data_IF_843997561015
#
_entry.id   IF_843997561015
#
_cell.length_a   1.000
_cell.length_b   1.000
_cell.length_c   1.000
_cell.angle_alpha   90.00
_cell.angle_beta   90.00
_cell.angle_gamma   90.00
#
_symmetry.space_group_name_H-M   'P 1'
#
loop_
_entity.id
_entity.type
_entity.pdbx_description
1 polymer ?
#
# COMPACT_ATOMS: atom_id res chain seq x y z
N UNK A 1 -8.14 17.50 23.27
CA UNK A 1 -7.72 16.20 24.20
C UNK A 1 -6.79 16.13 24.48
N UNK A 2 -6.60 15.42 25.27
CA UNK A 2 -5.43 14.11 26.09
C UNK A 2 -5.48 12.75 26.09
N UNK A 3 -4.12 12.13 25.85
CA UNK A 3 -3.83 10.87 25.64
C UNK A 3 -2.70 10.67 26.56
N UNK A 4 -2.26 9.24 27.28
CA UNK A 4 -1.03 9.33 28.14
C UNK A 4 -1.31 7.72 27.69
N UNK A 5 0.40 7.19 27.35
CA UNK A 5 0.46 6.24 26.69
C UNK A 5 2.28 5.89 26.10
N UNK A 6 2.29 4.81 26.05
CA UNK A 6 3.51 4.54 25.24
C UNK A 6 3.44 4.58 23.42
N UNK A 7 4.25 5.87 23.07
CA UNK A 7 4.11 6.00 21.60
C UNK A 7 5.26 5.24 21.10
N UNK A 8 4.57 4.60 19.67
CA UNK A 8 5.45 3.31 19.43
C UNK A 8 6.05 4.37 18.38
N UNK A 9 7.49 3.93 17.93
CA UNK A 9 8.14 2.82 18.78
C UNK A 9 8.62 3.26 19.72
N UNK A 10 8.46 3.95 20.88
CA UNK A 10 9.21 4.10 22.09
C UNK A 10 9.27 3.60 22.90
N UNK A 11 9.81 3.26 24.62
CA UNK A 11 9.11 2.85 25.79
C UNK A 11 9.02 3.14 26.79
N UNK A 12 8.97 4.62 26.82
CA UNK A 12 8.43 5.42 28.01
C UNK A 12 6.87 5.59 27.79
N UNK A 13 6.02 5.83 28.39
CA UNK A 13 4.97 6.21 28.73
C UNK A 13 5.29 8.00 28.43
N UNK A 14 4.76 8.54 27.37
CA UNK A 14 3.93 10.40 27.46
C UNK A 14 3.17 10.73 27.16
N UNK A 15 3.28 11.70 27.73
CA UNK A 15 1.78 13.02 27.44
C UNK A 15 1.71 13.32 25.99
N UNK A 16 0.81 13.14 25.06
CA UNK A 16 0.28 13.41 23.73
C UNK A 16 -1.29 14.42 24.40
N UNK A 17 -1.22 16.16 23.59
CA UNK A 17 -2.21 16.58 23.73
C UNK A 17 -2.68 16.82 21.97
N UNK A 18 -3.75 17.32 22.34
CA UNK A 18 -4.29 17.56 20.96
C UNK A 18 -5.32 18.60 20.96
N UNK A 19 -4.71 20.01 19.66
CA UNK A 19 -5.76 20.69 19.94
C UNK A 19 -5.82 21.78 18.66
N UNK A 20 -7.01 22.49 18.01
CA UNK A 20 -7.01 22.42 16.88
C UNK A 20 -6.71 21.54 15.47
N UNK A 21 -7.21 20.65 15.83
CA UNK A 21 -6.70 19.39 14.88
C UNK A 21 -5.33 18.79 15.00
N UNK A 22 -4.08 19.11 15.51
CA UNK A 22 -2.73 19.33 15.72
C UNK A 22 -2.45 18.39 16.59
N UNK A 23 -1.18 17.79 17.47
CA UNK A 23 -0.72 16.81 17.74
C UNK A 23 0.52 18.20 18.82
N UNK A 24 0.21 18.19 20.50
CA UNK A 24 0.83 19.25 20.97
C UNK A 24 1.93 18.41 21.89
N UNK A 25 2.90 18.19 21.76
CA UNK A 25 4.04 17.30 23.22
C UNK A 25 4.12 17.97 24.17
N UNK A 26 3.45 19.35 24.18
CA UNK A 26 3.40 20.63 25.39
C UNK A 26 2.14 20.69 25.49
N UNK A 27 2.27 20.70 27.46
CA UNK A 27 0.67 20.57 27.59
C UNK A 27 -0.55 21.49 27.25
N UNK A 28 -1.74 21.27 26.93
CA UNK A 28 -2.41 21.88 26.51
C UNK A 28 -3.58 22.22 27.90
N UNK A 29 -4.04 23.23 28.58
CA UNK A 29 -4.54 23.43 30.02
C UNK A 29 -5.86 23.35 29.25
N UNK A 30 -6.82 22.29 30.25
CA UNK A 30 -7.90 22.08 30.26
C UNK A 30 -8.25 21.17 29.30
N UNK A 31 -7.34 20.38 28.64
CA UNK A 31 -7.80 19.24 28.01
C UNK A 31 -8.16 17.91 28.68
N UNK A 32 -9.60 17.72 28.47
CA UNK A 32 -9.66 16.15 28.54
C UNK A 32 -9.19 14.72 28.09
N UNK A 33 -8.47 14.20 29.31
CA UNK A 33 -7.99 12.45 28.95
C UNK A 33 -8.88 12.31 28.41
N UNK A 34 -8.42 11.21 27.30
CA UNK A 34 -9.57 10.46 26.98
C UNK A 34 -8.78 8.99 26.77
N UNK A 35 -7.80 8.69 26.84
CA UNK A 35 -7.11 7.57 27.33
C UNK A 35 -5.58 7.16 28.12
N UNK A 36 -5.71 6.59 29.00
CA UNK A 36 -4.46 6.15 29.64
C UNK A 36 -3.88 4.87 29.71
N UNK A 37 -2.26 4.75 29.70
CA UNK A 37 -1.74 3.63 30.26
C UNK A 37 -1.64 2.20 29.50
N UNK A 38 -2.13 2.59 28.03
CA UNK A 38 -2.23 1.96 27.01
C UNK A 38 -0.96 2.48 25.79
N UNK A 39 -1.07 2.26 24.44
CA UNK A 39 -0.22 2.27 23.59
C UNK A 39 -0.91 3.20 22.54
N UNK A 40 -0.13 4.22 22.29
CA UNK A 40 -0.31 5.32 21.22
C UNK A 40 0.34 5.15 19.82
N UNK A 41 -0.20 5.59 18.61
CA UNK A 41 0.58 4.70 17.68
C UNK A 41 -0.61 5.53 16.51
N UNK A 42 0.86 6.32 15.42
CA UNK A 42 0.30 7.16 14.48
C UNK A 42 -0.70 6.22 13.53
N UNK A 43 -1.62 7.27 13.06
CA UNK A 43 -2.38 6.02 12.37
C UNK A 43 -2.44 5.11 11.13
N UNK A 44 -2.44 4.25 11.16
CA UNK A 44 -1.72 3.13 10.18
C UNK A 44 -2.29 3.83 8.89
N UNK A 45 -1.27 3.07 7.95
CA UNK A 45 -0.96 2.76 6.70
C UNK A 45 -1.11 1.79 5.87
N UNK A 46 -2.39 1.78 5.22
CA UNK A 46 -2.25 0.83 3.54
C UNK A 46 -1.24 1.38 2.21
N UNK A 47 -0.36 0.89 2.64
CA UNK A 47 0.46 1.03 1.16
C UNK A 47 -0.16 0.44 -0.17
N UNK A 48 -0.96 0.11 -0.25
CA UNK A 48 -1.58 -0.57 -1.02
C UNK A 48 -3.14 -1.36 -1.61
N UNK A 49 -4.02 0.10 -1.61
CA UNK A 49 -5.24 -0.86 -1.86
C UNK A 49 -5.79 0.21 -2.50
N UNK A 50 -7.09 -0.10 -3.18
CA UNK A 50 -7.96 0.21 -4.73
C UNK A 50 -9.45 1.40 -4.03
N UNK A 51 -9.36 2.55 -3.20
CA UNK A 51 -10.51 2.63 -2.75
C UNK A 51 -11.49 3.23 -4.49
N UNK A 52 -12.75 2.80 -4.45
CA UNK A 52 -12.99 2.49 -5.60
C UNK A 52 -13.31 1.66 -6.46
N UNK A 53 -12.82 0.41 -6.22
CA UNK A 53 -12.87 -0.96 -6.99
C UNK A 53 -14.16 -1.89 -6.02
N UNK A 54 -15.26 -2.39 -6.86
CA UNK A 54 -16.03 -2.88 -6.12
C UNK A 54 -15.66 -4.17 -6.34
N UNK A 55 -15.91 -4.94 -4.44
CA UNK A 55 -15.51 -6.17 -4.09
C UNK A 55 -16.02 -7.01 -5.04
N UNK A 56 -15.92 -7.87 -6.20
CA UNK A 56 -16.49 -8.40 -7.05
C UNK A 56 -16.26 -8.76 -8.29
N UNK A 57 -15.09 -6.56 -8.30
CA UNK A 57 -15.10 -6.30 -9.87
C UNK A 57 -16.15 -4.94 -10.28
N UNK A 58 -15.59 -4.63 -11.19
CA UNK A 58 -16.28 -2.73 -11.39
C UNK A 58 -15.33 -1.97 -10.34
N UNK A 59 -16.40 -0.52 -10.33
CA UNK A 59 -15.92 0.26 -9.72
C UNK A 59 -17.13 1.06 -9.06
N UNK A 60 -17.05 1.97 -7.86
CA UNK A 60 -17.65 1.94 -6.50
C UNK A 60 -18.75 3.42 -7.18
N UNK A 61 -19.90 3.62 -6.51
CA UNK A 61 -20.05 5.33 -7.02
C UNK A 61 -19.43 5.81 -5.62
N UNK A 62 -19.73 7.13 -5.67
CA UNK A 62 -19.15 8.08 -4.16
C UNK A 62 -19.49 7.59 -3.06
N UNK A 63 -21.17 6.73 -2.60
CA UNK A 63 -21.45 6.78 -1.39
C UNK A 63 -20.65 4.68 -1.09
N UNK A 64 -20.02 4.15 -2.40
CA UNK A 64 -19.69 3.13 -1.56
C UNK A 64 -17.78 3.70 -1.67
N UNK A 65 -17.14 4.49 -2.27
CA UNK A 65 -16.13 5.02 -1.96
C UNK A 65 -15.91 5.13 -0.59
N UNK A 66 -17.02 6.21 -0.09
CA UNK A 66 -17.38 6.75 1.16
C UNK A 66 -17.17 5.58 2.23
N UNK A 67 -17.92 4.57 1.89
CA UNK A 67 -17.84 3.13 2.71
C UNK A 67 -16.85 2.58 2.79
N UNK A 68 -15.67 2.38 1.77
CA UNK A 68 -14.67 1.61 1.80
C UNK A 68 -13.52 2.20 2.56
N UNK A 69 -13.56 4.08 2.76
CA UNK A 69 -12.47 4.79 3.41
C UNK A 69 -13.29 4.64 4.77
N UNK A 70 -14.20 4.34 5.16
CA UNK A 70 -14.52 4.49 6.20
C UNK A 70 -14.35 3.01 6.95
N UNK A 71 -14.32 1.93 6.40
CA UNK A 71 -14.21 0.52 6.57
C UNK A 71 -12.30 0.66 7.44
N UNK A 72 -11.71 1.09 6.02
CA UNK A 72 -10.33 1.30 6.55
C UNK A 72 -10.29 2.11 7.73
N UNK A 73 -10.64 3.67 8.19
CA UNK A 73 -10.77 4.40 9.29
C UNK A 73 -11.06 3.42 10.58
N UNK A 74 -12.12 2.53 10.50
CA UNK A 74 -12.36 1.74 11.62
C UNK A 74 -11.58 0.79 12.46
N UNK A 75 -11.05 0.36 11.48
CA UNK A 75 -9.53 -0.38 12.14
C UNK A 75 -8.17 0.45 12.18
N UNK A 76 -8.51 1.71 11.97
CA UNK A 76 -7.29 2.57 12.08
C UNK A 76 -6.34 2.91 11.49
N UNK A 77 -6.78 2.17 9.91
CA UNK A 77 -6.29 3.03 8.38
C UNK A 77 -6.37 4.74 8.45
N UNK A 78 -5.63 5.11 8.71
CA UNK A 78 -5.95 6.38 8.49
C UNK A 78 -4.86 7.40 7.26
N UNK A 79 -4.22 6.76 7.36
CA UNK A 79 -3.59 6.95 5.55
C UNK A 79 -3.50 6.24 4.19
N UNK A 80 -4.04 6.00 3.41
CA UNK A 80 -4.06 5.35 2.54
C UNK A 80 -3.61 5.56 1.13
N UNK A 81 -2.53 4.91 0.57
CA UNK A 81 -1.93 4.67 -0.53
C UNK A 81 -2.85 4.15 -1.48
N UNK A 82 -3.97 4.56 -2.60
CA UNK A 82 -4.35 4.10 -3.56
C UNK A 82 -3.80 4.08 -4.90
N UNK A 83 -3.16 2.38 -5.13
CA UNK A 83 -2.29 2.20 -5.85
C UNK A 83 -2.82 1.79 -7.27
N UNK A 84 -4.04 3.07 -7.62
CA UNK A 84 -4.53 2.76 -8.90
C UNK A 84 -5.91 2.35 -8.96
N UNK A 85 -6.34 3.69 -9.04
CA UNK A 85 -8.48 3.39 -8.89
C UNK A 85 -8.80 4.07 -10.57
N UNK A 86 -10.13 3.01 -10.99
CA UNK A 86 -10.61 3.85 -12.38
C UNK A 86 -11.74 5.28 -11.80
N UNK A 87 -11.77 5.44 -10.87
CA UNK A 87 -12.64 6.61 -10.45
C UNK A 87 -11.74 7.25 -9.41
N UNK A 88 -12.08 8.65 -9.69
CA UNK A 88 -11.43 9.90 -9.03
C UNK A 88 -12.08 9.86 -7.48
N UNK A 89 -11.38 9.75 -6.49
CA UNK A 89 -11.84 9.67 -5.19
C UNK A 89 -11.25 10.86 -4.81
N UNK A 90 -10.99 11.97 -5.19
CA UNK A 90 -10.45 13.49 -4.69
C UNK A 90 -11.78 14.54 -3.67
N UNK A 91 -12.91 14.04 -4.02
CA UNK A 91 -14.22 14.49 -3.53
C UNK A 91 -14.38 13.61 -1.95
N UNK A 92 -13.58 13.23 -1.71
CA UNK A 92 -13.00 12.43 0.11
C UNK A 92 -12.45 13.26 0.73
N UNK A 93 -11.51 14.17 -0.02
CA UNK A 93 -10.32 14.76 0.90
C UNK A 93 -10.97 16.02 1.54
N UNK A 94 -12.81 16.56 1.13
CA UNK A 94 -13.35 17.33 1.61
C UNK A 94 -14.16 17.04 3.08
N UNK A 95 -14.45 15.49 3.02
CA UNK A 95 -14.74 14.63 4.57
C UNK A 95 -14.12 14.85 5.36
N UNK A 96 -13.83 15.56 6.71
CA UNK A 96 -13.17 15.47 7.83
C UNK A 96 -13.64 14.33 8.72
N UNK A 97 -14.20 13.12 8.07
CA UNK A 97 -14.03 11.96 8.94
C UNK A 97 -13.40 10.57 8.01
N UNK A 98 -12.90 10.81 7.09
CA UNK A 98 -12.10 9.81 6.50
C UNK A 98 -10.40 9.72 6.07
N UNK A 99 -10.01 8.76 5.79
CA UNK A 99 -8.54 8.81 5.64
C UNK A 99 -7.75 9.79 5.01
N UNK A 100 -7.04 10.17 4.69
CA UNK A 100 -6.26 10.64 3.74
C UNK A 100 -5.93 9.60 3.23
N UNK A 101 -5.75 9.98 1.35
CA UNK A 101 -5.64 9.10 0.58
C UNK A 101 -4.54 9.88 -0.48
N UNK A 102 -3.42 8.90 -0.43
CA UNK A 102 -2.79 9.42 -2.02
C UNK A 102 -2.67 8.72 -3.10
N UNK A 103 -3.42 9.31 -3.97
CA UNK A 103 -3.71 8.72 -5.26
C UNK A 103 -2.30 8.09 -6.36
N UNK A 104 -2.55 6.84 -6.94
CA UNK A 104 -1.16 6.80 -7.74
C UNK A 104 -2.08 6.83 -9.31
N UNK A 105 -3.16 7.70 -9.46
CA UNK A 105 -3.46 7.93 -10.87
C UNK A 105 -4.49 6.83 -10.80
N UNK A 106 -4.67 6.00 -12.36
CA UNK A 106 -5.26 4.99 -12.84
C UNK A 106 -4.40 3.92 -13.18
N UNK A 107 -4.22 2.49 -13.49
CA UNK A 107 -3.77 1.71 -13.96
C UNK A 107 -3.19 1.98 -14.90
N UNK A 108 -2.08 1.92 -15.35
CA UNK A 108 -1.71 2.24 -17.09
C UNK A 108 -1.17 0.66 -17.45
N UNK A 109 -2.03 -0.26 -18.47
CA UNK A 109 -1.85 -1.45 -19.14
C UNK A 109 -1.55 -1.03 -20.63
N UNK A 110 -1.51 -2.00 -21.47
CA UNK A 110 -1.94 -2.83 -22.81
C UNK A 110 -3.20 -3.55 -23.17
N UNK A 111 -3.55 -3.34 -24.33
CA UNK A 111 -5.19 -3.48 -24.16
C UNK A 111 -5.07 -5.06 -23.94
N UNK A 112 -6.14 -5.40 -22.72
CA UNK A 112 -6.48 -6.85 -22.72
C UNK A 112 -5.33 -7.50 -21.76
N UNK A 113 -4.60 -6.39 -21.23
CA UNK A 113 -2.67 -6.93 -20.61
C UNK A 113 -3.38 -6.39 -18.78
N UNK A 114 -4.61 -6.33 -18.44
CA UNK A 114 -5.24 -6.03 -17.31
C UNK A 114 -6.52 -6.21 -17.07
N UNK A 115 -7.33 -6.45 -16.24
CA UNK A 115 -8.85 -6.26 -15.92
C UNK A 115 -9.33 -5.44 -16.96
N UNK A 116 -11.01 -5.77 -17.09
CA UNK A 116 -11.97 -4.75 -18.31
C UNK A 116 -11.88 -3.72 -17.10
N UNK A 117 -11.80 -2.85 -17.90
CA UNK A 117 -12.28 -1.39 -16.55
C UNK A 117 -11.61 -0.52 -15.67
N UNK A 118 -10.98 -1.03 -15.48
CA UNK A 118 -9.84 -0.85 -14.00
C UNK A 118 -8.71 0.24 -14.64
N UNK A 119 -7.69 0.07 -16.37
CA UNK A 119 -7.24 0.87 -16.68
C UNK A 119 -7.06 1.87 -17.23
N UNK A 120 -6.12 2.86 -18.07
CA UNK A 120 -6.04 3.18 -18.64
C UNK A 120 -5.34 2.25 -19.80
N UNK A 121 -6.08 1.60 -21.35
CA UNK A 121 -5.87 1.03 -22.05
C UNK A 121 -5.09 1.39 -22.76
N UNK A 122 -3.22 1.65 -23.65
CA UNK A 122 -2.60 2.13 -24.26
C UNK A 122 -2.66 1.36 -25.44
N UNK A 123 -2.85 1.91 -26.81
CA UNK A 123 -2.62 0.87 -28.17
C UNK A 123 -1.24 0.81 -28.14
N UNK A 124 -0.31 1.33 -28.10
CA UNK A 124 0.95 1.35 -28.17
C UNK A 124 1.82 1.54 -27.47
N UNK A 125 2.93 0.62 -26.93
CA UNK A 125 3.63 1.05 -25.71
C UNK A 125 4.61 2.67 -26.06
N UNK A 126 4.65 3.20 -26.92
CA UNK A 126 5.48 4.10 -27.44
C UNK A 126 5.02 5.91 -26.67
N UNK A 127 3.12 5.26 -26.18
CA UNK A 127 2.21 6.42 -25.05
C UNK A 127 2.74 6.24 -23.99
N UNK A 128 3.76 5.32 -23.72
CA UNK A 128 3.76 5.23 -22.30
C UNK A 128 4.02 6.24 -21.30
N UNK A 129 5.04 6.69 -22.04
CA UNK A 129 6.09 7.99 -21.19
C UNK A 129 4.75 8.99 -21.34
N UNK A 130 3.99 9.49 -22.04
CA UNK A 130 3.14 10.70 -21.94
C UNK A 130 1.80 10.29 -21.12
N UNK A 131 1.35 8.97 -20.97
CA UNK A 131 -0.09 8.43 -20.21
C UNK A 131 1.20 8.83 -19.10
N UNK A 132 2.02 8.15 -18.92
CA UNK A 132 2.67 8.74 -17.27
C UNK A 132 3.14 9.86 -16.32
N UNK A 133 2.89 10.87 -17.67
CA UNK A 133 3.21 12.02 -17.14
C UNK A 133 1.71 12.84 -16.94
N UNK A 134 0.73 12.08 -17.77
CA UNK A 134 -0.75 12.36 -17.24
C UNK A 134 -1.35 12.26 -16.21
N UNK A 135 -0.68 10.72 -15.92
CA UNK A 135 -1.17 9.87 -14.84
C UNK A 135 -0.21 10.78 -13.38
N UNK A 136 1.12 11.14 -13.61
CA UNK A 136 1.86 11.45 -12.59
C UNK A 136 0.68 12.90 -12.38
N UNK A 137 0.48 13.97 -13.21
CA UNK A 137 0.18 15.05 -12.84
C UNK A 137 -2.17 14.92 -12.20
N UNK A 138 -2.16 13.60 -11.79
CA UNK A 138 -3.62 13.23 -11.75
C UNK A 138 -3.03 12.78 -10.52
N UNK A 139 -1.66 12.11 -10.39
CA UNK A 139 -1.76 11.82 -9.12
C UNK A 139 -1.48 12.75 -7.99
N UNK A 140 -1.26 12.30 -6.49
CA UNK A 140 -0.88 12.63 -5.60
C UNK A 140 0.29 12.45 -5.25
N UNK A 141 1.67 12.38 -6.23
CA UNK A 141 3.28 12.07 -6.38
C UNK A 141 3.20 10.91 -6.47
N UNK A 142 2.38 9.93 -7.11
CA UNK A 142 2.64 8.20 -7.56
C UNK A 142 2.17 8.17 -8.29
N UNK A 143 2.59 6.79 -9.93
CA UNK A 143 1.51 6.52 -10.74
C UNK A 143 2.20 5.20 -10.55
N UNK A 144 0.70 4.58 -11.25
CA UNK A 144 0.52 2.54 -11.56
C UNK A 144 1.14 2.35 -12.59
N UNK A 145 1.94 1.72 -12.65
CA UNK A 145 2.13 0.42 -14.12
C UNK A 145 1.27 -1.16 -13.47
N UNK A 146 0.40 -1.32 -14.45
CA UNK A 146 0.76 -2.84 -14.56
C UNK A 146 2.20 -3.77 -15.29
N UNK A 147 3.13 -4.31 -14.85
CA UNK A 147 4.53 -4.42 -15.09
C UNK A 147 4.17 -5.86 -15.67
N UNK A 148 3.86 -6.78 -15.38
CA UNK A 148 3.27 -7.98 -16.32
C UNK A 148 2.00 -8.89 -16.15
N UNK A 149 1.66 -9.64 -17.03
CA UNK A 149 0.11 -10.06 -17.12
C UNK A 149 -0.03 -11.23 -18.68
N UNK A 150 -1.03 -11.97 -18.27
CA UNK A 150 -1.09 -13.26 -19.17
C UNK A 150 -1.43 -12.85 -20.25
N UNK A 151 -0.85 -13.47 -21.12
CA UNK A 151 -0.75 -13.13 -23.18
C UNK A 151 -0.65 -14.55 -23.44
N UNK A 152 -1.84 -14.89 -24.11
CA UNK A 152 -2.00 -16.31 -25.05
C UNK A 152 -0.72 -16.43 -26.05
N UNK A 153 -0.30 -15.47 -26.58
CA UNK A 153 0.57 -15.26 -27.91
C UNK A 153 2.25 -15.25 -27.08
N UNK A 154 2.73 -14.66 -26.13
CA UNK A 154 3.62 -14.38 -25.48
C UNK A 154 3.97 -15.60 -24.50
N UNK A 155 3.00 -15.35 -23.25
CA UNK A 155 3.19 -16.18 -21.76
C UNK A 155 2.25 -15.88 -20.82
N UNK A 156 3.09 -16.34 -20.13
CA UNK A 156 1.47 -16.19 -18.57
C UNK A 156 1.81 -15.11 -18.06
N UNK A 157 3.36 -14.26 -17.54
CA UNK A 157 3.66 -13.19 -17.32
C UNK A 157 4.29 -12.56 -17.71
N UNK A 158 4.52 -12.27 -19.17
CA UNK A 158 5.66 -11.96 -19.80
C UNK A 158 5.55 -10.26 -19.23
N UNK A 159 6.82 -9.34 -18.99
CA UNK A 159 6.70 -8.53 -19.49
C UNK A 159 5.75 -7.45 -20.29
N UNK A 160 5.14 -6.30 -19.92
CA UNK A 160 4.27 -5.66 -20.85
C UNK A 160 5.40 -4.57 -21.65
N UNK A 161 6.33 -3.98 -21.48
CA UNK A 161 7.04 -2.96 -22.09
C UNK A 161 8.21 -3.45 -22.14
N UNK A 162 8.73 -2.78 -23.25
CA UNK A 162 10.27 -2.70 -23.52
C UNK A 162 10.57 -1.71 -22.27
N UNK A 163 12.17 -2.19 -22.19
CA UNK A 163 12.58 -1.42 -21.16
C UNK A 163 13.06 -0.13 -21.36
N UNK A 164 13.59 0.15 -22.81
CA UNK A 164 13.85 1.89 -22.99
C UNK A 164 12.38 2.43 -23.44
N UNK A 165 11.30 1.82 -23.52
CA UNK A 165 10.26 3.01 -23.11
C UNK A 165 10.10 2.78 -21.36
N UNK A 166 9.90 2.17 -20.75
CA UNK A 166 9.93 1.93 -19.38
C UNK A 166 10.73 2.93 -18.77
N UNK A 167 12.04 3.27 -19.08
CA UNK A 167 12.94 4.32 -18.66
C UNK A 167 12.34 5.55 -18.85
N UNK A 168 11.96 5.79 -20.43
CA UNK A 168 11.70 7.15 -20.42
C UNK A 168 10.31 6.97 -19.61
N UNK A 169 9.32 6.13 -19.24
CA UNK A 169 7.99 6.36 -18.71
C UNK A 169 8.42 6.95 -17.07
N UNK A 170 9.36 6.03 -16.90
CA UNK A 170 9.56 6.46 -14.97
C UNK A 170 10.05 7.57 -14.90
N UNK A 171 11.64 8.26 -16.08
CA UNK A 171 11.93 9.28 -15.89
C UNK A 171 10.87 10.35 -16.53
N UNK A 172 9.77 10.20 -17.09
CA UNK A 172 8.48 11.51 -17.06
C UNK A 172 7.57 11.34 -16.19
N UNK A 173 7.57 10.37 -15.07
CA UNK A 173 6.62 10.25 -13.46
C UNK A 173 7.98 11.18 -12.77
N UNK A 174 9.17 10.98 -12.98
CA UNK A 174 10.09 11.47 -11.75
C UNK A 174 10.37 13.12 -12.08
N UNK A 175 10.17 13.55 -13.13
CA UNK A 175 9.76 14.86 -13.95
C UNK A 175 9.46 15.78 -13.58
N UNK A 176 7.79 15.21 -13.36
CA UNK A 176 6.79 15.66 -12.87
C UNK A 176 7.08 15.75 -11.31
N UNK A 177 7.65 14.99 -10.82
CA UNK A 177 7.87 15.12 -9.07
C UNK A 177 7.42 13.77 -8.37
N UNK A 178 6.36 12.79 -9.42
CA UNK A 178 6.11 11.62 -9.26
C UNK A 178 6.59 10.56 -8.91
N UNK A 179 7.04 9.49 -8.27
CA UNK A 179 7.26 7.84 -8.41
C UNK A 179 6.53 7.11 -8.40
N UNK A 180 6.82 6.39 -8.84
CA UNK A 180 6.60 5.02 -9.87
C UNK A 180 5.93 3.50 -9.27
N UNK A 181 5.03 2.76 -9.13
CA UNK A 181 4.82 2.09 -8.48
C UNK A 181 4.33 0.83 -9.79
N UNK A 182 4.47 -0.68 -9.81
CA UNK A 182 4.22 -1.24 -10.75
C UNK A 182 3.80 -2.62 -10.15
N UNK A 183 2.65 -3.06 -10.59
CA UNK A 183 2.08 -4.62 -9.99
C UNK A 183 2.79 -5.43 -10.93
N UNK A 184 3.28 -6.64 -10.37
CA UNK A 184 4.36 -7.38 -10.31
C UNK A 184 4.70 -8.69 -10.01
N UNK A 185 3.98 -9.92 -10.70
CA UNK A 185 3.82 -11.38 -10.47
C UNK A 185 5.61 -12.27 -10.71
N UNK A 186 5.34 -12.10 -11.99
CA UNK A 186 6.70 -13.28 -12.86
C UNK A 186 7.95 -12.22 -11.98
N UNK A 187 9.31 -13.07 -12.67
CA UNK A 187 10.84 -12.76 -12.77
C UNK A 187 11.10 -11.97 -14.01
N UNK A 188 10.02 -12.14 -14.97
CA UNK A 188 10.90 -11.47 -16.03
C UNK A 188 10.96 -9.82 -16.43
N UNK A 189 9.47 -9.22 -15.72
CA UNK A 189 9.60 -8.00 -15.65
C UNK A 189 10.22 -7.01 -14.66
N UNK A 190 10.57 -7.83 -13.66
CA UNK A 190 11.45 -7.14 -12.60
C UNK A 190 12.69 -6.45 -13.18
N UNK A 191 14.15 -7.18 -13.50
CA UNK A 191 15.19 -6.38 -14.31
C UNK A 191 15.04 -4.92 -14.65
N UNK A 192 13.94 -4.90 -15.69
CA UNK A 192 13.42 -3.71 -16.25
C UNK A 192 12.92 -2.92 -15.68
N UNK A 193 11.99 -3.28 -15.08
CA UNK A 193 11.56 -1.98 -14.01
C UNK A 193 12.48 -1.76 -12.83
N UNK A 194 13.37 -2.19 -12.43
CA UNK A 194 14.23 -2.05 -11.66
C UNK A 194 15.70 -1.23 -12.29
N UNK A 195 15.99 -1.66 -12.98
CA UNK A 195 17.27 -1.27 -14.03
C UNK A 195 16.54 0.39 -15.22
N UNK A 196 14.93 0.67 -14.82
CA UNK A 196 14.72 2.20 -14.99
C UNK A 196 14.24 3.13 -13.91
N UNK A 197 14.59 2.41 -12.91
CA UNK A 197 14.56 3.29 -11.57
C UNK A 197 13.04 3.24 -11.53
N UNK A 198 12.38 2.03 -10.87
CA UNK A 198 10.90 2.14 -10.58
C UNK A 198 11.35 2.34 -8.79
N UNK A 199 10.72 2.71 -8.11
CA UNK A 199 10.38 3.16 -7.04
C UNK A 199 9.87 2.19 -5.86
N UNK A 200 9.14 1.28 -6.45
CA UNK A 200 8.06 0.56 -5.41
C UNK A 200 7.74 -1.01 -6.89
N UNK A 201 7.99 -2.19 -6.06
CA UNK A 201 7.32 -2.78 -6.80
C UNK A 201 6.48 -3.63 -5.73
N UNK A 202 5.23 -3.85 -6.40
CA UNK A 202 3.89 -4.56 -5.74
C UNK A 202 4.06 -6.11 -6.06
N UNK A 203 3.56 -6.66 -5.42
CA UNK A 203 3.42 -8.32 -4.79
C UNK A 203 5.03 -8.78 -4.85
N UNK A 204 5.71 -8.60 -5.89
CA UNK A 204 7.31 -9.21 -5.96
C UNK A 204 7.31 -10.75 -5.63
N UNK A 205 6.33 -11.39 -6.27
CA UNK A 205 6.37 -13.00 -5.76
C UNK A 205 7.32 -14.07 -6.92
N UNK A 206 7.59 -12.87 -7.93
CA UNK A 206 8.74 -13.39 -8.46
C UNK A 206 10.63 -13.03 -8.71
N UNK A 207 10.23 -12.46 -7.05
CA UNK A 207 11.72 -11.90 -6.68
C UNK A 207 12.43 -13.00 -6.76
N UNK A 208 14.41 -12.72 -7.80
CA UNK A 208 15.30 -13.63 -7.59
C UNK A 208 16.67 -13.36 -6.66
N UNK A 209 17.31 -13.64 -6.27
CA UNK A 209 18.82 -13.04 -5.63
C UNK A 209 19.21 -11.92 -6.14
N UNK A 210 19.71 -12.59 -7.56
CA UNK A 210 19.68 -11.32 -8.53
C UNK A 210 18.78 -9.83 -8.24
N UNK A 211 17.87 -10.45 -8.37
CA UNK A 211 16.63 -8.78 -8.31
C UNK A 211 16.48 -8.44 -6.95
N UNK A 212 16.83 -9.26 -5.74
CA UNK A 212 16.98 -8.55 -4.67
C UNK A 212 17.82 -7.85 -4.52
N UNK A 213 19.22 -7.77 -4.62
CA UNK A 213 20.40 -7.67 -4.74
C UNK A 213 19.93 -6.08 -5.49
N UNK A 214 19.67 -6.22 -6.85
CA UNK A 214 18.93 -5.27 -7.79
C UNK A 214 17.89 -3.97 -6.83
N UNK A 215 17.31 -4.23 -6.17
CA UNK A 215 16.17 -3.50 -5.61
C UNK A 215 17.50 -2.91 -4.50
N UNK A 216 18.03 -3.64 -3.90
CA UNK A 216 18.84 -2.89 -2.86
C UNK A 216 20.00 -1.58 -3.43
N UNK A 217 20.43 -1.93 -4.11
CA UNK A 217 21.36 -0.83 -5.20
C UNK A 217 20.36 0.03 -5.83
N UNK A 218 19.29 -0.33 -5.87
CA UNK A 218 18.34 0.85 -6.47
C UNK A 218 17.18 1.98 -5.96
N UNK A 219 17.46 1.33 -4.61
CA UNK A 219 16.67 1.83 -3.21
C UNK A 219 15.24 1.27 -3.61
N UNK A 220 14.92 0.31 -4.33
CA UNK A 220 13.09 -0.06 -4.52
C UNK A 220 12.76 -0.71 -3.53
N UNK A 221 11.98 0.21 -3.24
CA UNK A 221 10.99 -0.57 -1.98
C UNK A 221 9.80 -2.20 -2.59
N UNK A 222 9.49 -2.48 -1.26
CA UNK A 222 8.67 -3.72 -1.70
C UNK A 222 6.97 -3.57 -0.83
N UNK A 223 5.90 -3.96 -1.49
CA UNK A 223 5.02 -3.84 -0.76
C UNK A 223 4.08 -4.71 -1.38
N UNK A 224 4.48 -6.21 -0.17
CA UNK A 224 4.19 -7.96 -0.71
C UNK A 224 2.65 -7.84 -1.22
N UNK A 225 1.65 -7.59 -0.46
CA UNK A 225 0.21 -7.79 -0.56
C UNK A 225 -0.09 -9.71 -0.51
N UNK A 226 0.39 -9.62 0.74
CA UNK A 226 0.47 -11.36 1.11
C UNK A 226 -0.99 -11.88 1.48
N UNK A 227 -1.72 -10.65 1.99
CA UNK A 227 -2.88 -11.51 2.06
C UNK A 227 -3.53 -11.61 0.57
N UNK A 228 -3.15 -10.52 -0.33
CA UNK A 228 -3.91 -10.91 -1.96
C UNK A 228 -3.25 -11.73 -2.38
N UNK A 229 -1.94 -12.64 -2.21
CA UNK A 229 -1.31 -13.48 -2.58
C UNK A 229 -1.71 -15.02 -2.33
N UNK A 230 -2.60 -15.10 -1.08
CA UNK A 230 -3.20 -16.07 -0.66
C UNK A 230 -4.44 -16.60 -1.77
N UNK A 231 -4.89 -15.95 -2.69
CA UNK A 231 -5.88 -15.51 -3.28
C UNK A 231 -5.38 -16.63 -5.23
N UNK A 232 -3.69 -16.85 -4.98
CA UNK A 232 -3.30 -17.22 -5.88
C UNK A 232 -3.83 -18.80 -6.48
N UNK A 233 -4.08 -19.71 -5.27
CA UNK A 233 -4.42 -20.78 -5.79
C UNK A 233 -5.60 -20.61 -6.10
N UNK A 234 -6.54 -20.37 -6.20
CA UNK A 234 -8.01 -19.90 -7.00
C UNK A 234 -7.76 -19.06 -7.60
N UNK A 235 -7.24 -18.56 -8.23
CA UNK A 235 -6.85 -17.39 -9.15
C UNK A 235 -6.50 -18.92 -11.01
N UNK A 236 -5.32 -19.76 -10.10
CA UNK A 236 -4.75 -20.79 -10.58
C UNK A 236 -6.23 -21.86 -11.03
N UNK A 237 -6.73 -21.85 -10.21
CA UNK A 237 -8.29 -23.31 -10.43
C UNK A 237 -8.90 -22.49 -11.78
N UNK A 238 -9.05 -21.22 -11.80
CA UNK A 238 -9.99 -20.87 -12.64
C UNK A 238 -9.44 -20.60 -13.84
N UNK A 239 -8.21 -20.58 -14.03
CA UNK A 239 -7.46 -20.28 -15.46
C UNK A 239 -7.38 -21.79 -16.09
N UNK A 240 -8.50 -22.44 -16.00
CA UNK A 240 -8.41 -23.81 -16.72
C UNK A 240 -7.75 -23.47 -18.36
N UNK A 241 -7.90 -22.54 -18.91
CA UNK A 241 -7.46 -22.51 -20.19
C UNK A 241 -6.10 -22.28 -20.12
N UNK A 242 -5.54 -21.90 -19.30
CA UNK A 242 -3.53 -21.50 -19.28
C UNK A 242 -3.30 -22.62 -18.29
N UNK A 243 -3.01 -23.72 -18.47
CA UNK A 243 -2.17 -24.38 -17.35
C UNK A 243 -0.97 -24.20 -16.77
N UNK A 244 0.39 -23.71 -18.04
CA UNK A 244 1.36 -23.70 -17.28
C UNK A 244 1.36 -21.82 -16.19
N UNK A 245 0.44 -21.24 -16.85
CA UNK A 245 0.33 -19.58 -15.93
C UNK A 245 -0.48 -20.44 -14.53
N UNK A 246 -1.46 -21.46 -14.29
CA UNK A 246 -1.74 -21.96 -13.22
C UNK A 246 -0.87 -22.46 -12.37
N UNK A 247 -0.03 -23.28 -12.99
CA UNK A 247 0.98 -23.92 -12.39
C UNK A 247 2.61 -22.80 -12.05
N UNK A 248 2.64 -21.85 -12.79
CA UNK A 248 3.57 -20.48 -12.22
C UNK A 248 2.83 -20.41 -10.74
N UNK A 249 2.12 -19.74 -11.03
CA UNK A 249 1.09 -18.90 -9.80
C UNK A 249 1.21 -19.78 -8.48
N UNK A 250 0.96 -21.32 -8.77
CA UNK A 250 1.04 -22.07 -7.40
C UNK A 250 2.63 -21.77 -7.13
N UNK A 251 3.39 -22.18 -7.69
CA UNK A 251 4.63 -22.09 -8.20
C UNK A 251 5.11 -20.57 -6.97
N UNK A 252 4.92 -19.48 -7.35
CA UNK A 252 4.97 -18.03 -7.04
C UNK A 252 4.30 -18.42 -5.64
N UNK A 253 2.89 -18.74 -5.85
CA UNK A 253 2.39 -19.03 -3.89
C UNK A 253 3.27 -19.43 -2.98
N UNK A 254 3.56 -20.65 -3.60
CA UNK A 254 4.28 -21.92 -2.66
C UNK A 254 5.76 -21.15 -2.10
N UNK A 255 6.35 -20.09 -2.47
CA UNK A 255 7.62 -19.49 -2.70
C UNK A 255 7.91 -18.30 -1.75
N UNK A 256 6.14 -17.51 -2.28
CA UNK A 256 6.41 -16.33 -1.62
C UNK A 256 6.99 -15.55 -0.22
N UNK A 257 7.04 -16.45 1.02
CA UNK A 257 6.97 -16.79 1.90
C UNK A 257 8.66 -16.38 2.04
N UNK A 258 9.25 -17.43 1.09
CA UNK A 258 10.57 -17.56 1.67
C UNK A 258 11.24 -16.18 0.94
N UNK A 259 10.35 -16.01 -0.64
CA UNK A 259 11.12 -14.66 -1.03
C UNK A 259 11.08 -13.20 -0.41
N UNK A 260 10.33 -12.82 -0.02
CA UNK A 260 9.60 -11.66 1.09
C UNK A 260 10.71 -12.04 2.52
N UNK A 261 10.99 -12.99 2.78
CA UNK A 261 11.37 -13.05 3.64
C UNK A 261 13.06 -12.84 3.32
N UNK A 262 13.93 -13.17 2.54
CA UNK A 262 15.28 -13.05 1.96
C UNK A 262 15.29 -11.49 1.30
N UNK A 263 13.92 -10.86 0.78
CA UNK A 263 14.32 -9.34 0.15
C UNK A 263 14.57 -8.87 1.54
N UNK A 264 13.76 -9.25 2.98
CA UNK A 264 13.87 -8.15 3.71
C UNK A 264 15.41 -8.27 4.87
N UNK A 265 16.20 -9.62 4.64
CA UNK A 265 16.75 -10.56 5.03
C UNK A 265 18.54 -9.56 4.45
N UNK A 266 18.05 -9.34 3.10
CA UNK A 266 18.65 -8.50 2.12
C UNK A 266 19.20 -6.69 2.23
N UNK A 267 18.04 -6.18 3.44
CA UNK A 267 17.74 -5.16 3.54
C UNK A 267 16.79 -4.05 2.82
N UNK A 268 15.91 -4.92 1.59
CA UNK A 268 15.04 -4.29 0.88
C UNK A 268 13.81 -3.52 1.76
N UNK A 269 13.10 -2.05 1.41
CA UNK A 269 12.26 -1.64 2.14
C UNK A 269 10.84 -2.34 1.82
N UNK A 270 10.36 -2.39 2.98
CA UNK A 270 8.89 -3.10 2.95
C UNK A 270 8.00 -2.39 3.73
N UNK A 271 6.57 -2.13 3.24
CA UNK A 271 5.49 -1.64 3.76
C UNK A 271 4.61 -2.35 3.71
N UNK A 272 3.65 -2.08 4.65
CA UNK A 272 2.38 -3.41 4.33
C UNK A 272 1.48 -2.20 3.39
N UNK A 273 0.58 -3.07 2.80
CA UNK A 273 -0.63 -3.21 1.73
C UNK A 273 -1.01 -4.07 1.48
N UNK A 274 -2.58 -3.81 1.66
CA UNK A 274 -3.55 -5.07 1.26
C UNK A 274 -4.19 -5.89 0.01
N UNK A 275 -3.38 -4.79 -1.17
CA UNK A 275 -4.32 -4.57 -2.33
C UNK A 275 -6.33 -4.98 -2.00
N UNK A 276 -6.17 -4.04 -0.68
CA UNK A 276 -8.11 -3.85 -0.88
C UNK A 276 -8.73 -3.62 -1.92
N UNK A 277 -9.85 -3.90 -2.02
CA UNK A 277 -10.52 -3.94 -3.70
C UNK A 277 -10.49 -4.75 -4.37
N UNK A 278 -11.84 -4.93 -5.26
CA UNK A 278 -11.91 -6.28 -6.38
C UNK A 278 -12.06 -7.67 -5.84
N UNK A 279 -10.94 -8.61 -5.04
CA UNK A 279 -10.87 -9.66 -4.80
C UNK A 279 -10.85 -9.31 -3.05
N UNK A 280 -10.25 -8.96 -2.57
CA UNK A 280 -9.84 -8.41 -1.15
C UNK A 280 -10.90 -7.05 -0.20
N UNK A 281 -11.28 -7.55 0.68
CA UNK A 281 -12.35 -6.71 1.54
C UNK A 281 -11.22 -5.78 2.35
N UNK A 282 -11.91 -4.31 2.07
CA UNK A 282 -11.43 -3.00 2.80
C UNK A 282 -11.04 -3.72 4.29
N UNK A 283 -10.26 -2.94 5.26
CA UNK A 283 -9.80 -2.98 6.53
C UNK A 283 -9.32 -4.19 6.92
N UNK A 284 -8.35 -4.43 6.22
CA UNK A 284 -7.55 -5.70 6.54
C UNK A 284 -6.13 -5.66 6.82
N UNK A 285 -5.65 -4.43 6.70
CA UNK A 285 -4.33 -3.73 6.89
C UNK A 285 -3.54 -4.79 8.52
N UNK A 286 -4.50 -4.81 9.40
CA UNK A 286 -4.14 -5.71 10.25
C UNK A 286 -3.45 -7.33 10.00
N UNK A 287 -4.51 -7.64 9.15
CA UNK A 287 -3.76 -9.34 8.68
C UNK A 287 -2.42 -8.95 7.90
N UNK A 288 -2.06 -8.10 7.03
CA UNK A 288 -1.12 -8.05 6.38
C UNK A 288 0.20 -7.81 7.58
N UNK A 289 -0.07 -7.12 8.32
CA UNK A 289 0.94 -6.86 9.39
C UNK A 289 1.20 -8.54 9.92
N UNK A 290 0.27 -8.97 10.28
CA UNK A 290 0.47 -10.30 10.52
C UNK A 290 1.08 -11.43 9.79
N UNK A 291 1.13 -10.92 8.22
CA UNK A 291 1.19 -11.51 6.94
C UNK A 291 3.12 -11.29 7.08
N UNK A 292 3.12 -10.26 6.87
CA UNK A 292 4.53 -9.79 7.63
C UNK A 292 5.50 -10.48 8.32
N UNK A 293 4.66 -10.18 9.73
CA UNK A 293 5.56 -11.13 10.82
C UNK A 293 5.69 -13.04 10.43
N UNK A 294 4.87 -13.50 9.87
CA UNK A 294 4.88 -14.39 9.44
C UNK A 294 6.06 -14.94 8.11
N UNK A 295 6.75 -13.89 7.89
CA UNK A 295 7.59 -14.08 6.61
C UNK A 295 8.92 -13.86 6.87
N UNK A 296 9.00 -12.93 8.42
CA UNK A 296 10.44 -12.76 9.23
C UNK A 296 10.70 -11.50 9.89
N UNK A 297 9.72 -10.21 9.65
CA UNK A 297 9.77 -8.92 10.32
C UNK A 297 9.45 -9.43 11.71
N UNK A 298 9.78 -8.50 12.34
CA UNK A 298 9.92 -8.33 14.05
C UNK A 298 8.32 -7.96 14.08
N UNK A 299 7.40 -8.05 15.12
CA UNK A 299 5.92 -7.33 15.13
C UNK A 299 6.21 -6.18 15.53
N UNK A 300 7.69 -5.26 15.62
CA UNK A 300 7.86 -3.67 15.87
C UNK A 300 7.86 -3.78 14.75
N UNK A 301 8.63 -4.20 13.66
CA UNK A 301 9.14 -3.68 12.21
C UNK A 301 7.68 -3.88 11.19
N UNK A 302 7.24 -4.69 11.28
CA UNK A 302 5.67 -5.24 10.97
C UNK A 302 4.91 -4.15 11.29
N UNK A 303 4.55 -3.79 11.91
CA UNK A 303 3.76 -2.96 12.51
C UNK A 303 4.01 -1.07 12.23
N UNK A 304 5.37 -0.94 11.97
CA UNK A 304 6.33 0.16 11.55
C UNK A 304 5.39 0.06 10.18
N UNK A 305 5.91 -1.11 9.76
CA UNK A 305 5.72 -1.18 7.92
C UNK A 305 4.69 -0.66 7.71
N UNK A 306 3.47 -0.79 8.26
CA UNK A 306 2.36 0.11 8.11
C UNK A 306 1.90 1.12 9.52
N UNK A 307 2.77 1.54 9.87
CA UNK A 307 2.27 3.04 10.45
C UNK A 307 3.67 3.96 10.06
N UNK A 308 4.42 4.33 11.49
CA UNK A 308 5.45 5.44 11.03
C UNK A 308 6.48 5.20 10.45
N UNK A 309 7.04 3.81 9.83
CA UNK A 309 7.80 3.69 8.86
C UNK A 309 7.08 3.98 7.29
N UNK A 310 6.43 3.89 7.07
CA UNK A 310 5.39 3.69 5.72
C UNK A 310 4.82 5.45 5.87
N UNK A 311 4.21 5.91 7.01
CA UNK A 311 3.98 7.73 7.18
C UNK A 311 5.46 8.41 6.38
N UNK A 312 6.42 8.03 7.16
CA UNK A 312 7.82 8.69 6.81
C UNK A 312 8.21 8.41 4.97
N UNK A 313 8.00 7.19 4.49
CA UNK A 313 8.64 6.37 3.15
C UNK A 313 7.60 7.82 2.15
N UNK A 314 5.90 7.53 2.57
CA UNK A 314 5.13 8.41 2.11
C UNK A 314 5.39 10.16 2.40
N UNK A 315 6.01 10.37 2.92
CA UNK A 315 6.10 12.07 3.28
C UNK A 315 5.36 12.51 4.51
N UNK A 316 4.70 11.37 5.17
CA UNK A 316 3.56 11.81 5.83
C UNK A 316 4.36 11.74 7.51
N UNK A 317 3.67 12.78 8.23
CA UNK A 317 4.73 13.03 9.71
C UNK A 317 3.62 11.77 10.87
N UNK A 318 4.61 11.30 11.57
CA UNK A 318 3.87 10.73 12.66
C UNK A 318 3.36 11.55 14.14
N UNK A 319 3.59 11.20 15.00
CA UNK A 319 3.17 11.97 16.27
C UNK A 319 3.95 12.58 16.38
N UNK A 320 4.36 14.57 15.80
CA UNK A 320 5.18 14.89 16.02
C UNK A 320 4.40 16.82 16.64
N UNK A 321 5.47 17.69 16.94
CA UNK A 321 4.64 18.47 17.39
C UNK A 321 4.54 19.46 16.06
N UNK A 322 2.92 19.93 16.15
CA UNK A 322 1.99 21.03 15.08
C UNK A 322 1.71 19.87 13.82
N UNK A 323 2.19 18.92 13.71
CA UNK A 323 1.54 17.50 13.32
C UNK A 323 0.04 16.97 13.07
N UNK A 324 -0.95 16.82 12.07
CA UNK A 324 -2.13 16.64 11.86
C UNK A 324 -2.06 15.41 13.32
N UNK A 325 -3.14 15.43 14.18
CA UNK A 325 -3.90 14.22 14.98
C UNK A 325 -4.45 13.22 14.19
N UNK A 326 -3.37 12.78 14.08
CA UNK A 326 -3.93 11.03 12.89
C UNK A 326 -3.81 9.72 13.90
N UNK A 327 -4.23 9.25 14.71
CA UNK A 327 -3.18 8.39 15.69
C UNK A 327 -4.15 7.48 16.28
N UNK A 328 -4.12 6.22 16.93
CA UNK A 328 -4.98 5.38 17.03
C UNK A 328 -4.32 5.28 18.33
N UNK A 329 -5.35 4.71 19.54
CA UNK A 329 -5.27 4.22 20.96
C UNK A 329 -5.15 2.77 21.55
N UNK A 330 -4.07 1.77 21.57
CA UNK A 330 -4.77 0.80 21.85
C UNK A 330 -4.86 0.29 23.54
N UNK A 331 -5.32 -0.03 24.29
CA UNK A 331 -5.52 -0.43 25.67
C UNK A 331 -4.79 -2.06 25.99
N UNK A 332 -4.35 -2.94 25.05
CA UNK A 332 -3.64 -3.46 25.19
C UNK A 332 -2.67 -3.54 24.03
N UNK A 333 -1.16 -4.40 24.38
CA UNK A 333 -0.04 -3.85 23.16
C UNK A 333 -0.81 -4.49 21.45
N UNK A 334 -0.34 -3.59 20.72
CA UNK A 334 -1.00 -3.81 19.39
C UNK A 334 -0.12 -4.75 18.60
N UNK A 335 1.13 -4.86 19.07
CA UNK A 335 2.02 -5.71 18.39
C UNK A 335 2.20 -7.79 18.83
N UNK A 336 0.85 -7.59 19.44
CA UNK A 336 0.29 -9.06 19.79
C UNK A 336 -0.16 -9.57 18.99
N UNK A 337 -0.81 -9.14 17.85
CA UNK A 337 -1.36 -9.92 16.84
C UNK A 337 -2.37 -9.33 16.07
N UNK A 338 -3.34 -9.51 15.18
CA UNK A 338 -4.11 -8.95 14.46
C UNK A 338 -5.56 -8.85 15.13
N UNK A 339 -5.68 -9.46 15.53
CA UNK A 339 -7.07 -9.32 16.57
C UNK A 339 -7.14 -8.17 17.69
N UNK A 340 -5.90 -7.33 18.06
CA UNK A 340 -5.60 -6.33 19.16
C UNK A 340 -5.66 -4.85 17.80
N UNK A 341 -5.05 -5.59 17.00
CA UNK A 341 -4.23 -4.41 15.90
C UNK A 341 -5.68 -3.51 15.26
N UNK A 342 -6.55 -4.94 14.92
CA UNK A 342 -7.77 -4.11 13.90
C UNK A 342 -9.10 -3.76 14.75
N UNK A 343 -8.79 -3.44 16.10
CA UNK A 343 -9.76 -2.74 16.91
C UNK A 343 -9.40 -1.81 17.97
N UNK A 344 -9.02 -0.68 17.10
CA UNK A 344 -8.35 0.50 18.09
C UNK A 344 -9.10 0.83 19.23
N UNK A 345 -8.86 1.12 20.47
CA UNK A 345 -9.97 1.38 21.74
C UNK A 345 -10.26 3.10 21.22
N UNK A 346 -9.93 3.94 20.67
CA UNK A 346 -9.88 5.02 20.28
C UNK A 346 -9.39 5.55 18.47
N UNK A 347 -10.25 5.99 17.81
CA UNK A 347 -9.55 6.54 16.80
C UNK A 347 -9.23 7.96 16.61
N UNK A 348 -8.71 8.89 16.57
CA UNK A 348 -8.69 10.16 16.42
C UNK A 348 -7.68 10.31 14.69
N UNK A 349 -8.38 11.34 14.10
CA UNK A 349 -8.36 11.69 12.80
C UNK A 349 -8.77 13.22 12.76
N UNK A 350 -7.52 14.21 12.19
CA UNK A 350 -7.77 15.63 12.35
C UNK A 350 -8.26 16.05 13.77
N UNK A 351 -7.62 15.33 14.70
CA UNK A 351 -8.02 15.70 16.05
C UNK A 351 -9.31 15.53 16.72
N UNK A 352 -10.38 14.70 16.08
CA UNK A 352 -11.39 14.54 16.48
C UNK A 352 -11.63 12.78 16.81
N UNK A 353 -12.07 12.48 17.34
CA UNK A 353 -12.31 11.01 18.11
C UNK A 353 -13.75 10.23 17.61
N UNK A 354 -13.61 9.45 16.46
CA UNK A 354 -14.18 8.74 16.12
C UNK A 354 -14.63 6.88 16.44
#
# INVERSE_FOLDING_TARGET
MHLRGVVLPGHDEVDVWVRDGLVSLNPVPGATTVARGGWIVPGLVDAHCHVGITYGGGHEDHDGTVAQATTEREVGALLLRDAGSPVDTRALDDHEDLPRIIRAGRHIAMPKRYIPGLAVDLEDESQLPEAVAQQARLGDGWVKLVGDWIDREVGDLAPLWDDAVLRRAIDAAHAEGARVTAHVFGEDALPGLIGAGIDCIEHGTGLTDETIEMMVEHGTALVPTLINIETFPSIADSATRYPRYADHMRDLHARVADTVGRAHDAGVPIYAGTDAGGSIEHGRVADEVAALVGVGLSPTDALGAASWTARRWLGRAGIEHGAPADLVFYSTDPRTGPDVLSAPDVVVLRGRIW
#
